data_IF_455204655197
#
_entry.id   IF_455204655197
#
_cell.length_a   1.000
_cell.length_b   1.000
_cell.length_c   1.000
_cell.angle_alpha   90.00
_cell.angle_beta   90.00
_cell.angle_gamma   90.00
#
_symmetry.space_group_name_H-M   'P 1'
#
loop_
_entity.id
_entity.type
_entity.pdbx_description
1 polymer ?
#
# COMPACT_ATOMS: atom_id res chain seq x y z
N UNK A 1 10.64 -0.11 -53.60
CA UNK A 1 11.27 0.24 -51.99
C UNK A 1 12.68 -0.39 -52.17
N UNK A 2 13.81 0.16 -51.71
CA UNK A 2 15.25 -0.32 -51.35
C UNK A 2 14.71 -1.19 -50.54
N UNK A 3 15.97 -2.17 -50.62
CA UNK A 3 15.95 -3.37 -49.87
C UNK A 3 16.52 -2.94 -48.75
N UNK A 4 16.80 -1.95 -47.99
CA UNK A 4 16.81 -1.70 -46.61
C UNK A 4 15.89 -0.75 -45.79
N UNK A 5 15.09 -0.23 -46.81
CA UNK A 5 13.36 0.28 -46.01
C UNK A 5 13.04 -1.07 -45.76
N UNK A 6 13.30 -2.01 -46.39
CA UNK A 6 12.30 -3.05 -45.93
C UNK A 6 12.68 -3.68 -44.68
N UNK A 7 13.96 -4.09 -45.03
CA UNK A 7 14.19 -4.29 -43.01
C UNK A 7 14.33 -3.03 -42.17
N UNK A 8 14.24 -1.67 -42.64
CA UNK A 8 13.88 -0.80 -41.45
C UNK A 8 12.39 -1.26 -40.94
N UNK A 9 11.79 -1.22 -41.59
CA UNK A 9 10.10 -1.51 -41.74
C UNK A 9 10.25 -2.75 -41.00
N UNK A 10 10.46 -3.99 -41.56
CA UNK A 10 10.55 -5.23 -40.51
C UNK A 10 11.36 -5.19 -39.18
N UNK A 11 12.18 -4.22 -38.78
CA UNK A 11 12.41 -4.05 -37.50
C UNK A 11 11.72 -3.26 -36.67
N UNK A 12 11.18 -2.10 -37.33
CA UNK A 12 10.39 -1.04 -36.71
C UNK A 12 8.66 -1.94 -36.30
N UNK A 13 8.35 -3.04 -37.34
CA UNK A 13 7.07 -3.45 -37.03
C UNK A 13 7.27 -4.80 -35.89
N UNK A 14 8.56 -5.17 -35.92
CA UNK A 14 8.93 -6.20 -34.68
C UNK A 14 8.91 -5.78 -33.35
N UNK A 15 9.89 -4.52 -33.16
CA UNK A 15 9.85 -3.86 -31.57
C UNK A 15 8.61 -3.19 -31.31
N UNK A 16 7.94 -2.11 -32.22
CA UNK A 16 6.66 -1.65 -31.92
C UNK A 16 5.71 -2.86 -31.50
N UNK A 17 5.46 -4.29 -32.35
CA UNK A 17 4.83 -5.41 -32.07
C UNK A 17 5.12 -5.61 -30.65
N UNK A 18 6.26 -5.92 -31.01
CA UNK A 18 6.48 -6.89 -29.43
C UNK A 18 6.29 -6.17 -28.04
N UNK A 19 6.65 -4.59 -27.99
CA UNK A 19 6.17 -3.54 -27.38
C UNK A 19 5.07 -3.74 -26.85
N UNK A 20 4.08 -3.53 -27.99
CA UNK A 20 2.62 -3.09 -28.05
C UNK A 20 1.94 -4.35 -26.94
N UNK A 21 2.20 -6.05 -27.62
CA UNK A 21 1.79 -6.77 -27.05
C UNK A 21 2.46 -7.34 -25.59
N UNK A 22 3.02 -6.64 -25.32
CA UNK A 22 3.70 -6.59 -23.91
C UNK A 22 3.10 -5.06 -22.81
N UNK A 23 2.72 -4.43 -23.23
CA UNK A 23 1.93 -3.10 -23.06
C UNK A 23 0.49 -3.67 -22.99
N UNK A 24 -0.37 -4.59 -23.57
CA UNK A 24 -1.56 -5.37 -23.76
C UNK A 24 -1.70 -5.88 -22.41
N UNK A 25 -1.04 -6.75 -22.14
CA UNK A 25 -0.84 -7.60 -20.70
C UNK A 25 -0.52 -6.65 -20.01
N UNK A 26 0.34 -5.80 -20.03
CA UNK A 26 0.44 -5.29 -18.74
C UNK A 26 -0.15 -4.05 -18.37
N UNK A 27 -0.85 -3.08 -18.98
CA UNK A 27 -1.82 -1.90 -18.96
C UNK A 27 -3.21 -2.27 -18.21
N UNK A 28 -3.55 -3.47 -18.09
CA UNK A 28 -4.77 -4.02 -16.93
C UNK A 28 -4.22 -3.76 -15.40
N UNK A 29 -3.07 -4.10 -14.77
CA UNK A 29 -2.42 -4.41 -14.03
C UNK A 29 -2.17 -2.85 -13.57
N UNK A 30 -2.30 -1.97 -14.12
CA UNK A 30 -2.27 -0.24 -13.51
C UNK A 30 -3.26 0.22 -13.80
N UNK A 31 -4.45 -0.68 -12.70
CA UNK A 31 -5.70 -0.02 -12.41
C UNK A 31 -5.66 0.91 -10.97
N UNK A 32 -6.19 2.03 -10.75
CA UNK A 32 -5.40 2.69 -9.41
C UNK A 32 -6.31 1.76 -8.06
N UNK A 33 -5.95 1.54 -7.22
CA UNK A 33 -6.64 0.76 -6.17
C UNK A 33 -7.35 1.90 -5.67
N UNK A 34 -8.74 1.05 -5.51
CA UNK A 34 -10.19 1.57 -4.91
C UNK A 34 -10.32 1.37 -3.49
N UNK A 35 -9.77 2.31 -2.75
CA UNK A 35 -9.99 2.12 -1.52
C UNK A 35 -11.47 2.78 -0.98
N UNK A 36 -12.46 1.83 -0.02
CA UNK A 36 -13.72 2.16 0.53
C UNK A 36 -13.44 3.98 1.27
N UNK A 37 -14.41 4.47 1.50
CA UNK A 37 -14.26 5.30 2.58
C UNK A 37 -14.99 4.69 3.79
N UNK A 38 -13.88 4.91 5.23
CA UNK A 38 -14.53 4.65 6.49
C UNK A 38 -14.97 4.93 7.43
N UNK A 39 -15.81 4.77 8.06
CA UNK A 39 -16.23 5.46 9.15
C UNK A 39 -16.15 5.21 10.62
N UNK A 40 -15.49 4.15 10.81
CA UNK A 40 -14.91 3.77 11.79
C UNK A 40 -13.79 3.20 11.73
N UNK A 41 -13.20 2.59 13.20
CA UNK A 41 -11.77 1.91 12.92
C UNK A 41 -11.02 1.68 14.22
N UNK A 42 -10.20 0.72 14.67
CA UNK A 42 -9.61 0.53 15.40
C UNK A 42 -8.05 0.08 15.24
N UNK A 43 -7.51 0.87 16.15
CA UNK A 43 -5.67 0.39 16.09
C UNK A 43 -5.31 -0.50 16.61
N UNK A 44 -4.68 -1.18 16.52
CA UNK A 44 -3.43 -2.09 17.51
C UNK A 44 -1.69 -1.48 17.26
N UNK A 45 -1.77 -1.31 18.17
CA UNK A 45 -0.17 -0.93 18.28
C UNK A 45 0.75 -1.45 19.11
N UNK A 46 2.16 -2.09 18.72
CA UNK A 46 3.18 -2.60 19.50
C UNK A 46 3.14 -3.98 19.99
N UNK A 47 3.64 -4.88 20.70
CA UNK A 47 4.33 -6.03 20.60
C UNK A 47 3.58 -6.36 21.67
N UNK A 48 2.78 -5.96 22.49
CA UNK A 48 1.54 -5.98 23.69
C UNK A 48 0.22 -5.45 22.67
N UNK A 49 0.48 -5.29 21.51
CA UNK A 49 -1.13 -5.02 20.78
C UNK A 49 -2.16 -4.35 21.54
N UNK A 50 -2.34 -3.25 22.20
CA UNK A 50 -2.37 -2.66 22.77
C UNK A 50 -3.55 -1.82 21.64
N UNK A 51 -5.15 -2.33 21.83
CA UNK A 51 -5.94 -1.90 20.88
C UNK A 51 -6.63 -0.71 21.19
N UNK A 52 -6.96 -0.01 20.27
CA UNK A 52 -8.18 1.38 20.83
C UNK A 52 -9.05 1.61 19.31
N UNK A 53 -9.93 2.30 19.62
CA UNK A 53 -10.66 3.02 18.88
C UNK A 53 -9.74 4.51 18.12
N UNK A 54 -10.55 4.54 16.63
CA UNK A 54 -9.75 5.74 16.57
C UNK A 54 -10.68 6.79 16.85
N UNK A 55 -9.94 8.01 16.97
CA UNK A 55 -10.86 9.45 16.68
C UNK A 55 -11.71 9.83 15.07
N UNK A 56 -12.44 10.61 15.37
CA UNK A 56 -13.10 11.17 14.47
C UNK A 56 -12.12 11.84 13.46
N UNK A 57 -11.12 12.46 14.13
CA UNK A 57 -10.15 12.97 13.05
C UNK A 57 -9.25 11.99 12.69
N UNK A 58 -9.20 10.90 13.40
CA UNK A 58 -7.94 9.97 12.38
C UNK A 58 -8.68 9.06 11.61
N UNK A 59 -10.12 9.14 12.07
CA UNK A 59 -10.99 8.44 10.63
C UNK A 59 -10.78 9.43 9.37
N UNK A 60 -10.96 10.57 9.25
CA UNK A 60 -11.03 11.63 8.82
C UNK A 60 -9.12 11.48 7.79
N UNK A 61 -8.57 11.67 8.55
CA UNK A 61 -7.20 11.60 7.93
C UNK A 61 -6.83 10.51 7.65
N UNK A 62 -7.03 8.96 7.78
CA UNK A 62 -7.17 8.10 7.03
C UNK A 62 -8.07 7.99 5.67
N UNK A 63 -8.90 8.50 5.47
CA UNK A 63 -9.54 8.68 4.54
C UNK A 63 -8.95 9.53 3.48
N UNK A 64 -8.55 10.55 4.24
CA UNK A 64 -7.24 11.84 3.10
C UNK A 64 -6.58 11.17 2.80
N UNK A 65 -5.47 10.39 3.45
CA UNK A 65 -4.47 9.63 3.00
C UNK A 65 -5.05 8.49 1.63
N UNK A 66 -6.02 7.56 2.35
CA UNK A 66 -6.27 7.00 1.10
C UNK A 66 -6.49 7.53 0.20
N UNK A 67 -7.80 8.57 0.10
CA UNK A 67 -8.11 9.46 -1.21
C UNK A 67 -6.56 10.26 -1.55
N UNK A 68 -5.42 10.15 -1.33
CA UNK A 68 -4.18 10.59 -2.05
C UNK A 68 -3.40 9.88 -2.77
N UNK A 69 -4.05 8.35 -2.00
CA UNK A 69 -2.63 7.53 -2.42
C UNK A 69 -3.55 6.30 -3.26
N UNK A 70 -4.34 6.11 -4.36
CA UNK A 70 -4.75 5.51 -5.32
C UNK A 70 -3.43 4.76 -6.28
N UNK A 71 -2.70 4.93 -5.93
CA UNK A 71 -1.69 4.10 -7.46
C UNK A 71 -0.39 3.76 -6.40
N UNK A 72 0.36 3.19 -7.07
CA UNK A 72 1.86 2.48 -6.67
C UNK A 72 1.69 1.47 -6.15
N UNK A 73 0.40 1.11 -5.83
CA UNK A 73 0.23 -0.90 -5.78
C UNK A 73 0.81 -1.72 -5.76
N UNK A 74 1.50 -2.16 -5.90
CA UNK A 74 1.96 -3.56 -6.11
C UNK A 74 1.50 -4.86 -5.01
N UNK A 75 1.34 -6.48 -5.96
CA UNK A 75 1.15 -7.47 -4.66
C UNK A 75 2.13 -7.30 -3.87
N UNK A 76 1.28 -8.32 -2.61
CA UNK A 76 2.86 -8.46 -2.09
C UNK A 76 3.52 -9.37 -2.92
N UNK A 77 4.70 -8.92 -2.97
CA UNK A 77 6.31 -10.12 -3.53
C UNK A 77 6.55 -10.93 -2.84
N UNK A 78 6.58 -10.81 -1.53
CA UNK A 78 7.95 -11.09 -0.41
C UNK A 78 7.34 -11.38 0.98
N UNK A 79 7.11 -12.55 1.35
CA UNK A 79 6.66 -13.08 2.90
C UNK A 79 7.26 -11.78 3.94
N UNK A 80 6.65 -11.13 5.22
CA UNK A 80 6.59 -9.91 5.50
C UNK A 80 7.43 -10.50 6.76
N UNK A 81 8.47 -10.06 7.31
CA UNK A 81 9.37 -10.40 8.30
C UNK A 81 8.45 -10.40 9.66
N UNK A 82 7.35 -10.01 10.07
CA UNK A 82 6.50 -10.22 11.33
C UNK A 82 4.95 -9.66 10.88
N UNK A 83 4.10 -9.66 11.67
CA UNK A 83 2.89 -8.98 11.48
C UNK A 83 2.69 -7.07 11.72
N UNK A 84 3.87 -6.99 11.51
CA UNK A 84 3.88 -5.33 11.47
C UNK A 84 3.96 -4.64 12.71
N UNK A 85 4.17 -3.40 12.63
CA UNK A 85 4.23 -2.68 13.68
C UNK A 85 3.13 -2.65 14.39
N UNK A 86 1.80 -1.72 13.78
CA UNK A 86 0.43 -1.97 13.85
C UNK A 86 -0.41 -2.07 13.02
N UNK A 87 -1.17 -2.48 13.28
CA UNK A 87 -3.06 -3.05 12.35
C UNK A 87 -3.55 -2.17 12.76
N UNK A 88 -4.36 -1.71 11.60
CA UNK A 88 -5.84 -0.84 11.57
C UNK A 88 -7.08 -1.47 10.97
N UNK A 89 -7.90 -2.01 11.79
CA UNK A 89 -8.96 -2.35 11.00
C UNK A 89 -9.97 -1.31 10.53
N UNK A 90 -10.27 -1.52 9.56
CA UNK A 90 -11.42 0.11 9.41
C UNK A 90 -12.68 -0.51 8.74
N UNK A 91 -14.02 0.08 9.49
CA UNK A 91 -15.54 -0.21 8.89
C UNK A 91 -15.90 0.60 8.15
N UNK A 92 -16.67 0.17 7.24
CA UNK A 92 -17.54 0.93 6.42
C UNK A 92 -19.27 1.93 7.73
N UNK A 93 -19.72 2.54 7.13
CA UNK A 93 -20.68 3.47 7.50
C UNK A 93 -21.78 2.61 8.39
N UNK A 94 -22.01 0.86 7.64
CA UNK A 94 -23.02 0.09 8.58
C UNK A 94 -22.05 -0.75 9.63
N UNK A 95 -20.53 -0.43 9.60
CA UNK A 95 -20.07 -1.42 10.74
C UNK A 95 -19.42 -2.44 10.10
N UNK A 96 -19.74 -3.05 9.11
CA UNK A 96 -18.55 -4.24 8.40
C UNK A 96 -17.22 -3.86 8.28
N UNK A 97 -17.01 -4.65 8.01
CA UNK A 97 -15.16 -4.80 7.75
C UNK A 97 -15.05 -3.84 6.68
N UNK A 98 -14.40 -3.03 6.59
CA UNK A 98 -13.95 -2.44 4.90
C UNK A 98 -12.66 -2.52 4.74
N UNK A 99 -11.38 -2.25 5.39
CA UNK A 99 -10.35 -2.35 5.15
C UNK A 99 -9.74 -3.09 5.92
N UNK A 100 -8.42 -3.16 6.41
CA UNK A 100 -7.56 -3.63 7.21
C UNK A 100 -5.94 -3.27 6.49
N UNK A 101 -4.99 -1.99 7.37
CA UNK A 101 -3.84 -1.96 7.07
C UNK A 101 -3.06 -2.19 7.95
N UNK A 102 -1.95 -2.93 7.39
CA UNK A 102 -0.72 -3.02 8.21
C UNK A 102 0.04 -2.33 8.16
N UNK A 103 0.73 -1.58 9.15
CA UNK A 103 2.15 -0.30 8.70
C UNK A 103 3.27 -0.62 9.25
N UNK A 104 3.97 -0.28 8.57
CA UNK A 104 5.68 -0.39 9.17
C UNK A 104 5.79 0.73 9.59
N UNK A 105 6.08 0.73 10.80
CA UNK A 105 6.81 1.85 11.29
C UNK A 105 8.27 2.26 11.52
N UNK A 106 8.95 0.89 11.29
CA UNK A 106 10.37 0.73 12.10
C UNK A 106 10.54 0.31 13.46
N UNK A 107 9.65 0.56 14.01
CA UNK A 107 9.53 -0.14 15.38
C UNK A 107 9.70 -1.67 15.19
N UNK A 108 9.61 -2.48 14.54
CA UNK A 108 9.96 -4.20 14.21
C UNK A 108 11.68 -4.64 13.92
N UNK A 109 12.20 -3.52 13.70
CA UNK A 109 13.84 -3.94 12.59
C UNK A 109 13.46 -4.76 11.34
N UNK A 110 12.35 -4.15 10.68
CA UNK A 110 12.48 -4.91 9.59
C UNK A 110 13.06 -3.54 8.08
N UNK A 111 13.39 -3.59 7.26
CA UNK A 111 13.47 -3.43 5.91
C UNK A 111 12.23 -2.62 4.97
N UNK A 112 11.10 -2.77 5.87
CA UNK A 112 10.15 -2.34 5.25
C UNK A 112 9.60 -1.21 6.65
N UNK A 113 10.16 -0.32 6.56
CA UNK A 113 10.26 1.07 7.00
C UNK A 113 8.88 1.88 6.08
N UNK A 114 8.08 2.55 6.26
CA UNK A 114 7.36 3.67 5.94
C UNK A 114 6.47 2.39 4.95
N UNK A 115 6.19 1.13 4.88
CA UNK A 115 5.08 0.41 4.29
C UNK A 115 4.26 0.16 4.35
N UNK A 116 2.84 0.00 3.97
CA UNK A 116 1.79 -0.19 4.08
C UNK A 116 1.27 -1.44 3.61
N UNK A 117 1.02 -2.51 4.10
CA UNK A 117 -0.07 -3.27 3.55
C UNK A 117 -1.14 -2.72 3.38
N UNK A 118 -2.25 -3.05 2.35
CA UNK A 118 -4.02 -2.93 2.20
C UNK A 118 -4.07 -4.03 2.48
N UNK A 119 -5.12 -4.96 3.21
CA UNK A 119 -5.66 -6.14 2.57
C UNK A 119 -7.45 -6.11 2.54
N UNK A 120 -8.05 -6.69 1.93
CA UNK A 120 -8.96 -6.74 1.88
C UNK A 120 -9.77 -7.21 2.96
N UNK A 121 -10.84 -6.83 3.08
CA UNK A 121 -11.14 -7.83 4.20
C UNK A 121 -11.54 -9.44 4.72
N UNK A 122 -11.91 -10.44 3.25
CA UNK A 122 -11.72 -10.93 3.00
C UNK A 122 -10.03 -12.03 3.10
N UNK A 123 -9.12 -11.27 2.76
CA UNK A 123 -8.19 -11.87 3.05
C UNK A 123 -7.68 -12.03 1.75
N UNK A 124 -8.54 -11.78 0.44
CA UNK A 124 -8.35 -12.22 -0.79
C UNK A 124 -7.10 -11.52 -1.50
N UNK A 125 -6.74 -9.94 -1.56
CA UNK A 125 -6.48 -8.80 -2.09
C UNK A 125 -5.49 -8.78 -0.57
N UNK A 126 -3.80 -8.44 -1.72
CA UNK A 126 -3.18 -7.64 -0.06
C UNK A 126 -1.89 -6.83 -0.96
N UNK A 127 -2.64 -5.28 -1.04
CA UNK A 127 -1.42 -4.66 -1.57
C UNK A 127 -0.19 -4.11 -1.01
N UNK A 128 0.47 -3.70 -1.71
CA UNK A 128 1.95 -3.65 -0.74
C UNK A 128 2.45 -2.10 -1.54
N UNK A 129 2.42 -1.38 -0.22
CA UNK A 129 3.09 -0.01 -1.30
C UNK A 129 4.16 0.43 -0.29
N UNK A 130 5.38 1.45 -0.27
CA UNK A 130 6.61 2.22 0.47
C UNK A 130 6.52 3.18 -0.26
N UNK A 131 6.22 4.46 0.93
CA UNK A 131 5.80 5.75 1.15
C UNK A 131 7.24 6.31 1.64
N UNK A 132 7.39 7.87 0.74
CA UNK A 132 8.42 8.65 1.86
C UNK A 132 7.74 9.05 2.97
N UNK A 133 8.76 9.15 4.38
CA UNK A 133 8.72 9.70 5.26
C UNK A 133 7.53 10.74 5.30
N UNK A 134 7.35 11.34 4.53
CA UNK A 134 6.49 12.42 4.50
C UNK A 134 5.18 12.58 3.97
N UNK A 135 4.65 11.45 3.01
CA UNK A 135 3.77 10.58 2.61
C UNK A 135 3.24 9.77 3.74
N UNK A 136 3.96 9.11 4.33
CA UNK A 136 3.74 8.02 5.88
C UNK A 136 3.43 8.71 6.86
N UNK A 137 3.63 9.98 7.27
CA UNK A 137 4.07 10.58 8.38
C UNK A 137 2.58 10.45 8.75
N UNK A 138 1.49 11.23 8.23
CA UNK A 138 0.02 10.87 9.10
C UNK A 138 -0.53 9.78 9.91
N UNK A 139 -0.27 8.40 9.08
CA UNK A 139 -0.43 7.30 9.30
C UNK A 139 0.53 6.65 10.93
N UNK A 140 1.90 7.30 10.46
CA UNK A 140 3.05 7.07 11.80
C UNK A 140 2.10 7.95 13.06
N UNK A 141 1.54 9.22 12.80
CA UNK A 141 0.51 9.84 13.85
C UNK A 141 -0.19 8.82 14.68
N UNK A 142 -0.99 7.92 13.99
CA UNK A 142 -1.69 7.36 14.23
C UNK A 142 -0.92 6.45 15.41
N UNK A 143 -0.05 6.05 15.11
CA UNK A 143 0.92 4.93 16.16
C UNK A 143 1.76 5.30 17.55
N UNK A 144 2.41 6.75 16.86
CA UNK A 144 3.39 7.30 17.96
C UNK A 144 2.72 8.18 18.96
N UNK A 145 1.34 8.03 19.09
CA UNK A 145 0.81 9.02 20.32
C UNK A 145 1.53 8.19 21.92
N UNK A 146 1.87 6.68 22.01
CA UNK A 146 2.90 6.37 22.64
C UNK A 146 4.20 6.06 22.04
N UNK A 147 5.37 7.17 22.63
CA UNK A 147 6.17 7.12 22.52
C UNK A 147 7.37 5.93 22.02
N UNK A 148 7.30 4.87 21.81
CA UNK A 148 8.07 3.40 21.21
C UNK A 148 9.43 4.35 21.24
N UNK A 149 10.16 3.81 21.90
CA UNK A 149 11.85 4.24 21.69
C UNK A 149 12.08 3.22 20.53
N UNK A 150 12.26 3.76 19.39
CA UNK A 150 13.53 3.31 18.10
C UNK A 150 14.18 2.17 18.74
N UNK A 151 14.30 1.10 18.34
CA UNK A 151 15.74 0.26 18.42
C UNK A 151 16.56 0.81 17.65
N UNK A 152 17.62 1.77 18.50
CA UNK A 152 19.22 1.80 17.58
C UNK A 152 19.75 0.37 17.44
N UNK A 153 20.00 0.13 16.65
CA UNK A 153 20.83 -0.81 15.97
C UNK A 153 22.57 -0.56 15.99
N UNK A 154 23.42 -1.08 16.56
CA UNK A 154 24.77 -1.13 16.39
C UNK A 154 25.22 -0.92 15.16
#
# INVERSE_FOLDING_TARGET
MRKETAFLVGFLVLTIGTASLIWMFALPNFKPVSFPHVASGQIEVGPMRHKRALTADEVQTVNTWLDNHKAGWGPLSRTPPSSGDSRVMLKDANGKDALALTLWTGISAADWNDTVFAEAPDGSEVHMETFSEKEFAPLRGLVDRFKFKRSAFP
#
